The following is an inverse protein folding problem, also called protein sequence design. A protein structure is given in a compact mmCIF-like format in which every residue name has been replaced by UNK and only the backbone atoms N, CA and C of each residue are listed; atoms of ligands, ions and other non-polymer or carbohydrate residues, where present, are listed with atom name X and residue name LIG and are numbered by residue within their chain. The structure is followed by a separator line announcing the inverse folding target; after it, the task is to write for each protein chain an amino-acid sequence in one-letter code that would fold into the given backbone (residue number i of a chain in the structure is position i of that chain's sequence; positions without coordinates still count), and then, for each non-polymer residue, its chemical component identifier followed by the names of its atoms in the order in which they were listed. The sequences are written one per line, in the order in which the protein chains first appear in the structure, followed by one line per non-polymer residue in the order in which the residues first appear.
data_IF_540885172907
#
_entry.id   IF_540885172907
#
_cell.length_a   1.000
_cell.length_b   1.000
_cell.length_c   1.000
_cell.angle_alpha   90.00
_cell.angle_beta   90.00
_cell.angle_gamma   90.00
#
_symmetry.space_group_name_H-M   'P 1'
#
loop_
_entity.id
_entity.type
_entity.pdbx_description
1 polymer ?
#
# COMPACT_ATOMS: atom_id res chain seq x y z
N UNK A 1 18.55 -30.71 -93.58
CA UNK A 1 18.05 -30.32 -92.33
C UNK A 1 18.41 -29.58 -91.63
N UNK A 2 18.73 -28.58 -92.00
CA UNK A 2 17.88 -27.22 -91.46
C UNK A 2 18.26 -27.14 -89.67
N UNK A 3 18.68 -26.10 -88.75
CA UNK A 3 18.57 -24.60 -89.30
C UNK A 3 19.40 -23.98 -88.32
N UNK A 4 19.78 -22.80 -88.20
CA UNK A 4 20.88 -21.53 -87.72
C UNK A 4 20.15 -21.50 -86.39
N UNK A 5 21.03 -21.24 -85.01
CA UNK A 5 21.08 -19.81 -84.23
C UNK A 5 19.86 -19.60 -83.67
N UNK A 6 19.64 -18.96 -82.26
CA UNK A 6 20.32 -17.93 -81.47
C UNK A 6 19.80 -18.20 -79.91
N UNK A 7 21.08 -17.67 -79.40
CA UNK A 7 21.63 -17.49 -77.69
C UNK A 7 20.40 -16.42 -77.85
N UNK A 8 19.44 -16.40 -76.08
CA UNK A 8 19.23 -14.87 -75.66
C UNK A 8 20.05 -15.52 -73.66
N UNK A 9 20.87 -14.22 -73.58
CA UNK A 9 20.68 -13.64 -72.43
C UNK A 9 19.67 -13.90 -71.72
N UNK A 10 19.43 -14.70 -70.82
CA UNK A 10 18.41 -13.82 -69.36
C UNK A 10 18.71 -13.98 -68.42
N UNK A 11 18.69 -12.32 -68.07
CA UNK A 11 18.54 -12.05 -66.88
C UNK A 11 18.19 -12.94 -65.46
N UNK A 12 19.17 -13.17 -64.80
CA UNK A 12 18.92 -13.65 -63.11
C UNK A 12 18.20 -12.41 -62.10
N UNK A 13 16.81 -12.28 -62.70
CA UNK A 13 15.59 -11.76 -61.24
C UNK A 13 15.47 -12.27 -60.20
N UNK A 14 16.13 -12.24 -59.24
CA UNK A 14 16.23 -12.49 -57.71
C UNK A 14 14.99 -12.21 -57.36
N UNK A 15 13.82 -12.99 -57.68
CA UNK A 15 12.33 -12.83 -57.28
C UNK A 15 12.62 -12.80 -55.36
N UNK A 16 12.94 -12.36 -54.81
CA UNK A 16 12.87 -11.82 -53.47
C UNK A 16 11.59 -11.86 -52.91
N UNK A 17 11.21 -13.09 -52.70
CA UNK A 17 9.92 -14.06 -52.30
C UNK A 17 9.71 -12.90 -50.62
N UNK A 18 9.33 -11.86 -50.52
CA UNK A 18 9.10 -11.49 -49.15
C UNK A 18 8.29 -12.41 -48.44
N UNK A 19 8.77 -12.84 -47.44
CA UNK A 19 8.43 -14.13 -46.29
C UNK A 19 7.14 -13.08 -45.74
N UNK A 20 6.13 -12.77 -45.89
CA UNK A 20 5.26 -12.27 -45.07
C UNK A 20 5.06 -13.31 -43.82
N UNK A 21 5.71 -13.26 -43.06
CA UNK A 21 5.40 -14.03 -41.18
C UNK A 21 4.07 -14.30 -41.34
N UNK A 22 3.67 -15.85 -41.13
CA UNK A 22 2.46 -16.15 -40.48
C UNK A 22 1.97 -15.67 -39.72
N UNK A 23 0.44 -15.20 -39.78
CA UNK A 23 0.09 -14.52 -38.19
C UNK A 23 0.09 -15.03 -37.50
N UNK A 24 0.92 -14.77 -36.03
CA UNK A 24 0.62 -15.58 -35.10
C UNK A 24 -0.27 -15.65 -34.85
N UNK A 25 -0.79 -16.63 -33.44
CA UNK A 25 -1.92 -16.36 -32.45
C UNK A 25 -1.87 -14.94 -31.84
N UNK A 26 -3.00 -14.15 -31.81
CA UNK A 26 -2.95 -12.88 -31.08
C UNK A 26 -3.03 -13.46 -29.47
N UNK A 27 -3.22 -14.45 -29.13
CA UNK A 27 -2.82 -14.47 -27.78
C UNK A 27 -1.49 -15.29 -28.16
N UNK A 28 -0.68 -14.05 -27.87
CA UNK A 28 0.65 -14.16 -27.82
C UNK A 28 1.34 -13.66 -26.69
N UNK A 29 1.48 -14.23 -25.14
CA UNK A 29 1.95 -14.33 -24.34
C UNK A 29 3.44 -13.99 -24.58
N UNK A 30 4.13 -13.33 -23.74
CA UNK A 30 5.55 -13.47 -24.15
C UNK A 30 6.44 -12.70 -22.64
N UNK A 31 7.36 -14.20 -22.45
CA UNK A 31 8.14 -13.73 -21.10
C UNK A 31 9.26 -12.30 -21.20
N UNK A 32 8.98 -11.10 -20.48
CA UNK A 32 9.86 -10.50 -20.49
C UNK A 32 10.23 -9.77 -18.93
N UNK A 33 11.90 -10.38 -18.94
CA UNK A 33 12.34 -10.22 -17.19
C UNK A 33 12.99 -8.93 -17.74
N UNK A 34 13.01 -7.93 -16.39
CA UNK A 34 13.49 -6.51 -16.66
C UNK A 34 14.35 -5.92 -15.34
N UNK A 35 15.49 -5.87 -15.66
CA UNK A 35 16.41 -5.19 -14.44
C UNK A 35 15.85 -4.06 -13.57
N UNK A 36 15.06 -3.23 -14.37
CA UNK A 36 14.21 -1.70 -13.93
C UNK A 36 13.26 -1.67 -15.01
N UNK A 37 12.47 -0.52 -14.97
CA UNK A 37 11.49 0.16 -15.59
C UNK A 37 11.74 1.43 -15.63
N UNK A 38 11.36 2.15 -16.26
CA UNK A 38 11.52 3.75 -16.12
C UNK A 38 9.82 4.19 -16.12
N UNK A 39 9.72 5.34 -15.60
CA UNK A 39 8.55 5.89 -15.17
C UNK A 39 8.05 7.30 -16.13
N UNK A 40 7.38 7.20 -16.69
CA UNK A 40 6.92 7.97 -17.64
C UNK A 40 5.70 8.91 -16.76
N UNK A 41 5.89 9.87 -15.98
CA UNK A 41 4.82 10.90 -14.95
C UNK A 41 4.41 11.60 -16.16
N UNK A 42 2.87 12.13 -16.25
CA UNK A 42 2.30 12.50 -16.92
C UNK A 42 1.15 12.87 -15.77
N UNK A 43 0.76 14.15 -15.58
CA UNK A 43 -0.57 15.00 -15.24
C UNK A 43 -1.91 15.41 -16.59
N UNK A 44 -2.93 15.04 -15.65
CA UNK A 44 -4.11 15.78 -17.16
C UNK A 44 -3.96 16.77 -17.55
N UNK A 45 -2.69 17.79 -17.04
CA UNK A 45 -2.63 19.24 -17.31
C UNK A 45 -1.39 19.12 -17.76
N UNK A 46 -1.04 18.42 -18.04
CA UNK A 46 0.64 18.22 -18.92
C UNK A 46 1.51 18.63 -17.85
N UNK A 47 1.94 19.00 -16.70
CA UNK A 47 2.45 19.63 -15.90
C UNK A 47 3.44 18.53 -15.70
N UNK A 48 4.85 18.80 -15.58
CA UNK A 48 5.69 17.67 -14.74
C UNK A 48 5.81 18.21 -13.14
N UNK A 49 4.31 17.56 -12.41
CA UNK A 49 5.00 17.83 -11.13
C UNK A 49 5.73 17.67 -10.15
N UNK A 50 6.44 18.78 -9.95
CA UNK A 50 7.45 18.58 -9.11
C UNK A 50 7.31 19.28 -8.32
N UNK A 51 6.32 19.05 -7.87
CA UNK A 51 5.60 20.32 -6.51
C UNK A 51 6.77 20.46 -5.20
N UNK A 52 7.43 21.51 -5.16
CA UNK A 52 8.62 21.58 -3.78
C UNK A 52 7.78 21.23 -2.65
N UNK A 53 6.66 21.38 -2.61
CA UNK A 53 5.44 21.44 -1.35
C UNK A 53 4.62 20.27 -1.82
N UNK A 54 4.77 19.05 -2.58
CA UNK A 54 3.86 17.78 -2.77
C UNK A 54 4.75 17.02 -1.53
N UNK A 55 3.82 16.34 -0.99
CA UNK A 55 4.21 15.90 0.03
C UNK A 55 3.54 14.26 -0.35
N UNK A 56 4.32 14.06 -1.65
CA UNK A 56 3.53 13.07 -2.80
C UNK A 56 3.83 11.66 -2.00
N UNK A 57 2.96 10.70 -2.14
CA UNK A 57 3.07 9.25 -1.97
C UNK A 57 3.55 8.89 -0.72
N UNK A 58 3.81 9.42 -0.12
CA UNK A 58 4.35 9.03 2.17
C UNK A 58 2.87 8.50 2.08
N UNK A 59 2.94 7.55 3.64
CA UNK A 59 1.76 7.30 4.11
C UNK A 59 0.91 7.97 4.63
N UNK A 60 1.02 9.39 4.43
CA UNK A 60 0.26 10.47 5.37
C UNK A 60 -1.51 10.18 4.58
N UNK A 61 -2.32 9.07 5.03
CA UNK A 61 -3.42 8.68 5.71
C UNK A 61 -4.30 8.62 4.37
N UNK A 62 -4.59 9.53 3.68
CA UNK A 62 -5.79 9.64 3.04
C UNK A 62 -6.06 8.59 1.11
N UNK A 63 -4.60 8.61 0.86
CA UNK A 63 -4.40 7.96 -0.70
C UNK A 63 -3.94 6.05 -0.35
N UNK A 64 -4.90 5.57 -0.68
CA UNK A 64 -5.09 4.26 -0.94
C UNK A 64 -4.83 3.73 -2.02
N UNK A 65 -3.90 2.24 -2.03
CA UNK A 65 -3.31 1.61 -3.30
C UNK A 65 -4.82 0.79 -3.74
N UNK A 66 -4.65 0.71 -4.85
CA UNK A 66 -5.54 -0.16 -5.22
C UNK A 66 -5.33 -0.97 -6.84
N UNK A 67 -4.34 -2.37 -6.41
CA UNK A 67 -4.00 -3.48 -7.26
C UNK A 67 -4.50 -4.40 -7.34
N UNK A 68 -4.85 -5.71 -8.35
CA UNK A 68 -4.25 -6.68 -8.13
C UNK A 68 -2.64 -7.72 -8.30
N UNK A 69 -1.95 -6.59 -8.81
CA UNK A 69 -0.86 -6.84 -9.02
C UNK A 69 0.02 -6.09 -7.50
N UNK A 70 1.60 -6.46 -7.59
CA UNK A 70 2.43 -5.51 -6.38
C UNK A 70 2.31 -3.93 -6.89
N UNK A 71 1.10 -2.96 -5.79
CA UNK A 71 1.44 -2.17 -5.93
C UNK A 71 2.64 -0.76 -6.30
N UNK A 72 3.78 -1.39 -5.75
CA UNK A 72 5.13 -0.97 -5.76
C UNK A 72 5.53 -0.91 -7.00
N UNK A 73 5.14 -2.27 -7.71
CA UNK A 73 5.80 -2.41 -8.81
C UNK A 73 7.45 -3.40 -8.74
N UNK A 74 7.88 -4.04 -7.56
CA UNK A 74 9.13 -4.16 -7.12
C UNK A 74 9.76 -5.60 -8.23
N UNK A 75 8.37 -6.23 -8.71
CA UNK A 75 9.09 -7.35 -9.16
C UNK A 75 9.16 -7.47 -10.43
N UNK A 76 10.30 -7.92 -11.38
CA UNK A 76 11.26 -8.19 -12.64
C UNK A 76 10.98 -8.83 -13.29
N UNK A 77 9.87 -9.53 -12.71
CA UNK A 77 9.39 -10.33 -13.75
C UNK A 77 7.77 -10.73 -14.94
N UNK A 78 7.61 -10.14 -15.81
CA UNK A 78 6.89 -9.45 -16.05
C UNK A 78 5.95 -10.63 -17.60
N UNK A 79 4.79 -10.47 -17.82
CA UNK A 79 4.41 -11.25 -19.48
C UNK A 79 3.82 -10.22 -20.28
N UNK A 80 4.32 -10.15 -21.65
CA UNK A 80 3.99 -9.17 -22.45
C UNK A 80 2.72 -9.91 -23.16
N UNK A 81 1.88 -8.69 -23.24
CA UNK A 81 0.54 -9.21 -24.28
C UNK A 81 0.64 -9.21 -25.54
N UNK A 82 1.89 -9.68 -26.41
CA UNK A 82 2.33 -9.28 -27.27
C UNK A 82 1.50 -9.22 -28.65
N UNK A 83 0.07 -9.65 -28.70
CA UNK A 83 -1.34 -9.99 -29.67
C UNK A 83 -2.45 -8.94 -29.15
N UNK A 84 -2.22 -7.91 -28.30
CA UNK A 84 -3.24 -6.98 -27.36
C UNK A 84 -2.71 -6.14 -28.69
N UNK A 85 -4.31 -6.01 -29.51
CA UNK A 85 -4.09 -5.13 -30.58
C UNK A 85 -4.88 -3.44 -30.49
N UNK A 86 -4.71 -2.62 -31.42
CA UNK A 86 -5.35 -1.67 -31.59
C UNK A 86 -7.11 -1.59 -30.77
N UNK A 87 -7.42 -0.43 -30.63
CA UNK A 87 -8.14 -0.34 -29.88
C UNK A 87 -8.86 -2.01 -28.42
N UNK A 88 -8.11 -2.28 -28.10
CA UNK A 88 -8.13 -3.14 -27.14
C UNK A 88 -7.84 -2.35 -25.59
N UNK A 89 -8.86 -2.86 -24.42
CA UNK A 89 -8.73 -2.38 -23.21
C UNK A 89 -8.04 -3.45 -22.23
N UNK A 90 -6.94 -2.82 -21.53
CA UNK A 90 -6.52 -3.83 -20.04
C UNK A 90 -7.27 -3.12 -19.06
N UNK A 91 -8.20 -3.88 -18.27
CA UNK A 91 -8.90 -3.41 -17.60
C UNK A 91 -8.87 -3.76 -16.08
N UNK A 92 -8.93 -3.34 -14.67
CA UNK A 92 -9.10 -4.04 -13.57
C UNK A 92 -10.29 -3.05 -12.60
N UNK A 93 -10.85 -3.91 -12.28
CA UNK A 93 -11.79 -3.47 -11.25
C UNK A 93 -11.54 -3.55 -9.78
N UNK A 94 -11.78 -2.66 -9.05
CA UNK A 94 -11.55 -2.70 -7.90
C UNK A 94 -13.12 -2.60 -6.88
N UNK A 95 -12.48 -3.39 -6.07
CA UNK A 95 -14.08 -2.92 -4.85
C UNK A 95 -13.55 -2.84 -3.47
N UNK A 96 -13.79 -1.24 -3.01
CA UNK A 96 -13.80 -0.61 -1.94
C UNK A 96 -15.02 -0.65 -0.70
N UNK A 97 -14.75 -0.37 0.01
CA UNK A 97 -15.74 -0.28 1.55
C UNK A 97 -16.52 0.60 0.90
N UNK A 98 -18.12 0.64 1.14
CA UNK A 98 -18.96 1.41 1.05
C UNK A 98 -18.86 3.05 1.47
N UNK A 99 -17.97 2.87 3.01
CA UNK A 99 -17.74 3.84 3.73
C UNK A 99 -16.69 4.70 3.02
N UNK A 100 -15.76 4.21 2.29
CA UNK A 100 -15.16 4.95 1.33
C UNK A 100 -15.69 5.94 0.05
N UNK A 101 -16.36 5.73 -0.06
CA UNK A 101 -17.07 6.62 -1.14
C UNK A 101 -17.97 8.06 -0.48
N UNK A 102 -17.93 9.14 -1.20
CA UNK A 102 -17.43 9.37 -2.87
C UNK A 102 -15.70 9.34 -2.52
N UNK A 103 -15.10 8.69 -3.80
CA UNK A 103 -13.87 9.08 -3.69
C UNK A 103 -13.14 9.62 -4.94
N UNK A 104 -12.08 10.51 -4.83
CA UNK A 104 -11.43 10.79 -6.02
C UNK A 104 -10.07 9.46 -6.16
N UNK A 105 -9.96 9.72 -7.97
CA UNK A 105 -8.62 8.84 -8.05
C UNK A 105 -7.65 9.75 -8.37
N UNK A 106 -6.52 10.11 -7.63
CA UNK A 106 -5.02 10.37 -7.72
C UNK A 106 -4.54 9.92 -8.31
N UNK A 107 -3.94 8.85 -8.82
CA UNK A 107 -3.22 7.84 -9.90
C UNK A 107 -3.31 6.74 -10.43
N UNK A 108 -3.44 6.56 -11.72
CA UNK A 108 -3.52 5.59 -12.67
C UNK A 108 -2.28 4.95 -13.42
N UNK A 109 -1.86 3.65 -13.26
CA UNK A 109 -0.65 2.90 -13.21
C UNK A 109 -0.90 1.70 -14.22
N UNK A 110 0.36 2.11 -15.52
CA UNK A 110 -0.08 0.72 -16.56
C UNK A 110 1.80 0.28 -16.69
N UNK A 111 2.05 -1.27 -16.43
CA UNK A 111 3.45 -1.18 -17.05
C UNK A 111 3.18 -1.69 -18.51
N UNK A 112 3.88 -1.11 -19.65
CA UNK A 112 4.27 -1.42 -20.71
C UNK A 112 5.33 -1.78 -21.18
N UNK A 113 5.51 -2.97 -22.03
CA UNK A 113 6.69 -3.85 -21.98
C UNK A 113 7.00 -3.48 -23.49
N UNK A 114 8.44 -3.59 -24.24
CA UNK A 114 9.12 -4.10 -25.39
C UNK A 114 9.81 -5.65 -25.12
N UNK A 115 10.00 -6.10 -26.22
CA UNK A 115 10.34 -7.29 -26.37
C UNK A 115 11.21 -7.69 -27.40
N UNK A 116 12.81 -7.80 -27.19
CA UNK A 116 13.73 -7.28 -28.17
C UNK A 116 13.71 -6.84 -29.62
N UNK A 117 13.00 -5.46 -28.85
CA UNK A 117 12.72 -4.86 -30.27
C UNK A 117 13.63 -3.90 -30.79
N UNK A 118 13.47 -4.37 -32.15
CA UNK A 118 14.46 -3.65 -33.61
C UNK A 118 14.63 -2.11 -34.16
N UNK A 119 13.64 -1.70 -33.40
CA UNK A 119 13.65 0.11 -33.56
C UNK A 119 12.96 0.32 -32.00
N UNK A 120 13.05 1.76 -32.04
CA UNK A 120 12.33 2.49 -30.84
C UNK A 120 10.65 2.46 -31.78
N UNK A 121 9.90 2.19 -30.56
CA UNK A 121 8.29 2.07 -30.50
C UNK A 121 7.57 3.27 -29.90
N UNK A 122 6.95 3.81 -30.37
CA UNK A 122 6.33 5.11 -30.05
C UNK A 122 4.49 4.35 -30.20
N UNK A 123 3.77 4.36 -29.03
CA UNK A 123 2.46 3.50 -28.87
C UNK A 123 1.25 5.28 -28.50
N UNK A 124 0.99 5.47 -29.09
CA UNK A 124 -0.65 6.30 -28.56
C UNK A 124 -1.48 5.36 -27.71
N UNK A 125 -1.60 6.21 -26.78
CA UNK A 125 -2.65 5.25 -25.49
C UNK A 125 -3.31 6.19 -24.59
N UNK A 126 -4.73 5.53 -24.34
CA UNK A 126 -6.06 6.29 -23.98
C UNK A 126 -5.91 5.75 -22.04
N UNK A 127 -6.03 6.39 -21.13
CA UNK A 127 -6.40 5.80 -19.39
C UNK A 127 -8.21 6.41 -19.42
N UNK A 128 -8.70 5.21 -18.98
CA UNK A 128 -10.16 5.26 -19.21
C UNK A 128 -10.77 5.14 -17.86
N UNK A 129 -11.26 5.71 -16.84
CA UNK A 129 -11.86 5.10 -15.43
C UNK A 129 -13.65 5.09 -15.49
N UNK A 130 -13.99 3.48 -14.54
CA UNK A 130 -15.34 3.79 -14.74
C UNK A 130 -15.87 3.88 -13.31
N UNK A 131 -16.95 4.48 -13.03
CA UNK A 131 -17.86 4.11 -11.75
C UNK A 131 -18.36 2.79 -11.98
N UNK A 132 -17.89 1.63 -11.00
CA UNK A 132 -18.30 0.15 -11.48
C UNK A 132 -17.44 -0.30 -12.06
N UNK A 133 -18.35 -1.38 -12.74
CA UNK A 133 -17.28 -2.29 -13.93
C UNK A 133 -17.45 -1.60 -15.26
N UNK A 134 -16.88 -2.18 -16.07
CA UNK A 134 -16.82 -1.59 -17.38
C UNK A 134 -17.98 -2.22 -18.53
N UNK A 135 -18.89 -3.43 -17.84
CA UNK A 135 -20.15 -3.39 -18.90
C UNK A 135 -21.73 -2.94 -17.81
N UNK A 136 -21.35 -2.90 -16.76
CA UNK A 136 -22.38 -1.89 -16.06
C UNK A 136 -22.45 -0.51 -15.39
N UNK A 137 -21.12 -0.14 -15.36
CA UNK A 137 -20.91 1.05 -14.88
C UNK A 137 -20.69 2.56 -15.67
N UNK A 138 -20.45 3.19 -15.15
CA UNK A 138 -20.85 4.65 -16.00
C UNK A 138 -18.88 4.98 -16.64
N UNK A 139 -18.86 5.49 -17.63
CA UNK A 139 -17.30 5.63 -18.04
C UNK A 139 -17.25 7.45 -17.58
N UNK A 140 -16.61 7.39 -16.55
CA UNK A 140 -16.39 9.00 -15.95
C UNK A 140 -14.97 10.14 -16.78
N UNK A 141 -14.22 9.29 -16.75
CA UNK A 141 -12.91 10.07 -17.58
C UNK A 141 -12.50 8.78 -18.82
N UNK A 142 -11.86 9.50 -19.46
CA UNK A 142 -11.36 9.17 -20.61
C UNK A 142 -10.28 10.53 -21.02
N UNK A 143 -8.67 10.05 -20.84
CA UNK A 143 -7.55 10.90 -21.32
C UNK A 143 -6.72 9.76 -21.76
N UNK A 144 -6.49 11.07 -23.46
CA UNK A 144 -5.53 9.64 -24.57
C UNK A 144 -4.19 10.43 -24.92
N UNK A 145 -3.56 10.11 -25.06
CA UNK A 145 -1.83 10.85 -25.43
C UNK A 145 -1.99 11.23 -26.83
N UNK A 146 -1.98 12.48 -26.94
CA UNK A 146 -1.71 13.97 -27.81
C UNK A 146 -0.72 14.51 -28.04
N UNK A 147 0.76 13.83 -27.70
CA UNK A 147 2.07 14.41 -27.93
C UNK A 147 2.15 15.66 -27.51
N UNK A 148 1.25 16.59 -27.12
CA UNK A 148 1.50 17.58 -26.54
C UNK A 148 1.43 17.65 -24.86
N UNK A 149 0.19 17.43 -24.13
CA UNK A 149 -0.25 17.53 -22.98
C UNK A 149 0.27 15.38 -22.56
N UNK A 150 -0.27 14.95 -23.03
CA UNK A 150 -0.29 13.56 -22.66
C UNK A 150 0.75 12.97 -23.61
N UNK A 151 2.57 13.02 -23.18
CA UNK A 151 3.15 12.20 -23.84
C UNK A 151 2.40 10.77 -24.29
N UNK A 152 3.05 10.70 -25.80
CA UNK A 152 3.13 8.79 -26.12
C UNK A 152 4.03 8.37 -25.14
N UNK A 153 4.41 7.03 -25.44
CA UNK A 153 4.84 5.82 -24.96
C UNK A 153 6.07 6.25 -25.93
N UNK A 154 7.24 6.70 -25.79
CA UNK A 154 8.43 6.37 -26.71
C UNK A 154 9.34 5.85 -25.62
N UNK A 155 9.58 3.64 -26.68
CA UNK A 155 10.49 2.89 -25.79
C UNK A 155 11.33 2.61 -26.79
N UNK A 156 12.77 2.74 -26.45
CA UNK A 156 14.24 2.53 -27.10
C UNK A 156 13.72 0.87 -27.41
N UNK A 157 15.27 0.46 -28.76
CA UNK A 157 15.39 -0.83 -28.79
C UNK A 157 15.52 -1.62 -27.68
N UNK A 158 15.52 -3.06 -28.12
CA UNK A 158 15.54 -3.76 -26.58
C UNK A 158 14.35 -4.46 -25.83
N UNK A 159 14.95 -4.78 -24.99
CA UNK A 159 13.49 -5.61 -23.71
C UNK A 159 13.83 -4.50 -22.90
N UNK A 160 12.83 -3.49 -22.67
CA UNK A 160 12.70 -2.35 -21.88
C UNK A 160 11.26 -2.65 -21.24
N UNK A 161 10.86 -1.83 -20.05
CA UNK A 161 10.10 -1.72 -19.40
C UNK A 161 9.84 0.06 -19.08
N UNK A 162 8.44 0.44 -19.07
CA UNK A 162 8.38 1.85 -18.82
C UNK A 162 6.45 1.75 -18.26
N UNK A 163 6.91 2.03 -16.74
CA UNK A 163 5.79 2.62 -16.18
C UNK A 163 5.06 3.53 -16.55
N UNK A 164 3.77 3.54 -17.14
CA UNK A 164 2.70 5.33 -17.22
C UNK A 164 1.98 5.30 -15.73
N UNK A 165 2.51 6.94 -15.40
CA UNK A 165 2.11 7.51 -13.93
C UNK A 165 1.33 7.93 -14.52
N UNK A 166 -0.17 7.98 -14.83
CA UNK A 166 -1.15 9.20 -14.71
C UNK A 166 -1.66 9.62 -13.56
N UNK A 167 -1.12 10.72 -13.16
CA UNK A 167 -1.73 11.32 -11.91
C UNK A 167 -2.73 12.85 -12.31
N UNK A 168 -3.85 12.95 -11.61
CA UNK A 168 -4.96 14.03 -11.67
C UNK A 168 -4.31 14.99 -10.80
N UNK A 169 -3.77 16.59 -11.27
CA UNK A 169 -3.71 17.27 -10.35
C UNK A 169 -4.75 17.56 -9.34
N UNK A 170 -4.12 17.97 -8.47
CA UNK A 170 -4.99 18.61 -7.10
C UNK A 170 -5.98 19.89 -7.27
N UNK A 171 -4.99 20.71 -8.38
CA UNK A 171 -5.31 21.98 -8.42
C UNK A 171 -6.84 21.78 -10.01
N UNK A 172 -6.72 21.03 -10.35
CA UNK A 172 -7.58 20.35 -11.95
C UNK A 172 -8.89 21.13 -11.54
N UNK A 173 -9.64 21.50 -11.88
CA UNK A 173 -11.33 21.58 -11.68
C UNK A 173 -11.80 20.25 -12.00
N UNK A 174 -11.03 19.41 -13.20
CA UNK A 174 -11.77 18.08 -13.54
C UNK A 174 -10.95 17.38 -12.74
N UNK A 175 -11.32 17.02 -11.46
CA UNK A 175 -10.99 15.88 -10.65
C UNK A 175 -11.51 14.37 -10.98
N UNK A 176 -11.27 13.87 -11.03
CA UNK A 176 -12.21 12.27 -11.15
C UNK A 176 -13.39 11.48 -9.93
N UNK A 177 -14.03 12.00 -9.89
CA UNK A 177 -14.78 11.92 -8.77
C UNK A 177 -15.74 10.39 -8.92
N UNK A 178 -15.84 9.25 -8.20
CA UNK A 178 -16.18 8.11 -7.94
C UNK A 178 -17.39 8.09 -6.72
N UNK A 179 -19.02 8.51 -7.09
CA UNK A 179 -20.01 9.07 -6.30
C UNK A 179 -20.24 7.64 -5.61
N UNK A 180 -20.17 6.60 -6.50
CA UNK A 180 -21.08 4.90 -5.74
C UNK A 180 -22.29 5.24 -6.38
N UNK A 181 -22.97 6.16 -6.97
CA UNK A 181 -24.35 6.14 -7.35
C UNK A 181 -25.10 5.09 -8.01
N UNK A 182 -24.31 4.06 -8.51
CA UNK A 182 -24.83 2.43 -8.76
C UNK A 182 -24.55 1.55 -7.86
N UNK A 183 -24.48 1.77 -6.49
CA UNK A 183 -24.07 1.09 -5.40
C UNK A 183 -23.34 0.09 -5.36
N UNK A 184 -22.42 -0.07 -6.30
CA UNK A 184 -21.63 -1.42 -6.86
C UNK A 184 -20.61 -1.43 -5.92
N UNK A 185 -19.99 -0.60 -5.10
CA UNK A 185 -18.98 0.02 -3.97
C UNK A 185 -17.29 -0.15 -5.23
N UNK A 186 -17.78 0.02 -6.52
CA UNK A 186 -16.78 -0.35 -7.21
C UNK A 186 -16.05 0.96 -8.25
N UNK A 187 -15.04 1.16 -9.03
CA UNK A 187 -14.47 1.49 -9.46
C UNK A 187 -13.70 0.83 -10.62
N UNK A 188 -13.52 0.72 -11.37
CA UNK A 188 -12.54 0.13 -12.55
C UNK A 188 -11.60 1.09 -13.22
N UNK A 189 -10.52 0.47 -13.83
CA UNK A 189 -9.26 1.55 -14.73
C UNK A 189 -8.79 0.53 -15.43
N UNK A 190 -9.14 1.42 -17.00
CA UNK A 190 -8.34 0.57 -18.25
C UNK A 190 -7.51 1.25 -18.83
N UNK A 191 -6.30 1.17 -19.63
CA UNK A 191 -5.70 1.43 -20.57
C UNK A 191 -6.06 0.73 -21.96
N UNK A 192 -6.16 1.66 -23.00
CA UNK A 192 -6.23 1.44 -24.42
C UNK A 192 -5.27 1.71 -25.04
N UNK A 193 -5.11 0.87 -26.14
CA UNK A 193 -3.77 1.14 -26.98
C UNK A 193 -4.67 2.04 -27.97
N UNK A 194 -4.25 3.12 -28.70
CA UNK A 194 -4.92 3.69 -29.68
C UNK A 194 -4.46 3.51 -30.72
N UNK A 195 -3.21 3.27 -31.12
CA UNK A 195 -2.33 3.38 -32.01
C UNK A 195 -1.01 2.57 -32.01
N UNK A 196 -0.79 1.64 -32.64
CA UNK A 196 0.56 0.82 -32.27
C UNK A 196 1.81 1.30 -33.14
N UNK A 197 3.31 1.31 -32.63
CA UNK A 197 4.31 2.02 -33.29
C UNK A 197 4.00 1.45 -34.81
N UNK A 198 3.67 0.02 -35.01
CA UNK A 198 4.19 -0.37 -36.62
C UNK A 198 3.04 -1.70 -36.35
N UNK A 199 1.72 -1.35 -36.34
CA UNK A 199 0.15 -2.59 -36.80
C UNK A 199 -0.19 -1.94 -38.37
N UNK A 200 -0.63 -2.76 -39.38
CA UNK A 200 -1.77 -2.67 -40.28
C UNK A 200 -2.52 -2.56 -39.95
N UNK A 201 -3.78 -1.87 -39.12
CA UNK A 201 -4.54 -2.00 -38.67
C UNK A 201 -5.14 -3.09 -38.24
N UNK A 202 -6.14 -2.06 -36.97
CA UNK A 202 -6.92 -2.47 -35.82
C UNK A 202 -6.87 -4.48 -35.87
N UNK A 203 -7.21 -5.19 -36.30
CA UNK A 203 -7.29 -6.50 -36.76
C UNK A 203 -6.28 -7.02 -37.17
N UNK A 204 -4.62 -6.54 -37.24
CA UNK A 204 -3.46 -7.56 -37.61
C UNK A 204 -2.72 -7.63 -36.62
N UNK A 205 -2.38 -9.06 -36.27
CA UNK A 205 -1.31 -8.91 -35.18
C UNK A 205 -0.50 -8.08 -35.09
N UNK A 206 0.36 -7.53 -33.98
CA UNK A 206 1.13 -6.15 -34.42
C UNK A 206 2.22 -6.95 -33.97
N UNK A 207 3.33 -6.56 -34.96
CA UNK A 207 5.08 -7.23 -34.21
C UNK A 207 5.06 -7.07 -32.93
N UNK A 208 5.62 -8.25 -32.44
CA UNK A 208 6.34 -8.15 -30.89
C UNK A 208 7.33 -7.68 -31.25
N UNK A 209 8.16 -6.98 -32.11
CA UNK A 209 9.96 -6.65 -31.84
C UNK A 209 9.77 -5.38 -32.40
N UNK A 210 8.75 -4.50 -32.67
CA UNK A 210 8.21 -3.20 -33.31
C UNK A 210 7.28 -2.57 -32.32
N UNK A 211 6.72 -2.87 -31.24
CA UNK A 211 5.64 -2.69 -30.44
C UNK A 211 5.61 -2.87 -29.22
N UNK A 212 5.46 -1.84 -28.41
CA UNK A 212 5.16 -2.15 -27.09
C UNK A 212 3.65 -2.51 -26.25
N UNK A 213 3.60 -3.48 -25.30
CA UNK A 213 2.06 -4.00 -25.08
C UNK A 213 1.93 -4.00 -23.41
N UNK A 214 1.06 -3.99 -22.69
CA UNK A 214 0.47 -4.24 -21.61
C UNK A 214 1.48 -5.29 -21.32
N UNK A 215 1.69 -5.71 -19.62
CA UNK A 215 1.50 -6.76 -19.09
C UNK A 215 1.14 -7.21 -17.99
N UNK A 216 1.27 -8.36 -18.04
CA UNK A 216 0.63 -8.95 -16.61
C UNK A 216 2.19 -9.51 -15.82
N UNK A 217 1.69 -9.72 -14.26
CA UNK A 217 2.45 -10.79 -13.63
C UNK A 217 3.09 -11.73 -14.12
N UNK A 218 3.69 -12.75 -13.05
CA UNK A 218 3.85 -14.12 -13.06
C UNK A 218 3.74 -14.54 -12.26
N UNK A 219 3.52 -14.30 -10.88
CA UNK A 219 3.19 -14.53 -9.52
C UNK A 219 1.70 -15.83 -9.71
N UNK A 220 1.09 -15.57 -10.51
CA UNK A 220 -0.39 -16.21 -10.75
C UNK A 220 -1.27 -15.44 -10.75
N UNK A 221 -2.66 -15.71 -11.44
CA UNK A 221 -3.99 -15.04 -11.71
C UNK A 221 -4.71 -15.43 -10.28
N UNK A 222 -4.59 -14.24 -9.92
CA UNK A 222 -5.33 -14.37 -8.54
C UNK A 222 -6.82 -13.27 -8.69
N UNK A 223 -7.01 -12.53 -9.73
CA UNK A 223 -8.26 -11.52 -9.42
C UNK A 223 -9.07 -11.91 -11.16
N UNK A 224 -9.10 -13.24 -11.58
CA UNK A 224 -9.28 -13.25 -12.89
C UNK A 224 -10.56 -13.10 -12.97
N UNK A 225 -11.72 -12.65 -11.61
CA UNK A 225 -12.70 -11.81 -11.98
C UNK A 225 -13.05 -10.62 -11.85
N UNK A 226 -12.15 -9.70 -11.59
CA UNK A 226 -11.74 -8.68 -12.06
C UNK A 226 -10.41 -7.88 -12.86
N UNK A 227 -10.12 -8.94 -13.82
CA UNK A 227 -8.88 -8.36 -14.94
C UNK A 227 -10.23 -8.78 -15.59
N UNK A 228 -10.09 -7.46 -16.47
CA UNK A 228 -11.01 -7.19 -17.62
C UNK A 228 -10.05 -7.21 -18.98
N UNK A 229 -10.66 -7.99 -20.26
CA UNK A 229 -10.16 -7.70 -21.41
C UNK A 229 -10.92 -7.06 -22.23
N UNK A 230 -11.25 -5.89 -23.21
CA UNK A 230 -11.98 -5.28 -24.06
C UNK A 230 -11.60 -5.96 -25.29
N UNK A 231 -12.09 -7.23 -25.98
CA UNK A 231 -11.48 -7.56 -27.13
C UNK A 231 -12.12 -7.05 -28.51
N UNK A 232 -11.70 -6.44 -29.75
CA UNK A 232 -12.12 -6.23 -30.43
C UNK A 232 -12.49 -7.79 -31.23
N UNK A 233 -13.41 -6.69 -32.09
CA UNK A 233 -14.30 -8.06 -33.12
C UNK A 233 -13.70 -8.16 -33.97
N UNK A 234 -12.50 -9.10 -33.87
CA UNK A 234 -11.43 -9.72 -35.43
C UNK A 234 -11.87 -11.15 -35.29
N UNK A 235 -11.06 -11.87 -36.30
CA UNK A 235 -11.38 -12.61 -37.17
C UNK A 235 -10.64 -13.93 -35.91
N UNK A 236 -10.64 -14.97 -35.45
CA UNK A 236 -9.69 -15.84 -35.23
C UNK A 236 -8.98 -15.26 -33.71
N UNK A 237 -9.54 -14.38 -33.42
CA UNK A 237 -9.11 -13.52 -31.74
C UNK A 237 -10.17 -13.83 -30.64
N UNK A 238 -9.70 -13.74 -29.98
CA UNK A 238 -10.58 -13.42 -28.61
C UNK A 238 -11.59 -13.18 -28.48
N UNK A 239 -12.75 -13.91 -27.80
CA UNK A 239 -14.35 -13.29 -27.87
C UNK A 239 -14.47 -12.14 -27.51
N UNK A 240 -14.93 -11.20 -28.74
CA UNK A 240 -15.23 -10.02 -28.87
C UNK A 240 -16.12 -9.18 -27.87
N UNK A 241 -15.69 -7.96 -27.28
CA UNK A 241 -16.07 -7.36 -26.10
C UNK A 241 -15.68 -7.41 -24.81
N UNK A 242 -16.25 -6.90 -23.89
CA UNK A 242 -16.04 -6.84 -21.97
C UNK A 242 -15.81 -7.99 -21.70
N UNK A 243 -14.63 -8.70 -21.55
CA UNK A 243 -14.89 -10.27 -20.72
C UNK A 243 -13.90 -10.48 -19.64
N UNK A 244 -14.33 -10.60 -18.42
CA UNK A 244 -13.29 -10.85 -16.78
C UNK A 244 -12.08 -12.01 -17.62
N UNK A 245 -11.20 -12.28 -16.85
CA UNK A 245 -10.46 -13.42 -17.77
C UNK A 245 -10.88 -14.62 -17.42
N UNK A 246 -11.75 -15.00 -15.85
CA UNK A 246 -12.52 -16.08 -16.01
C UNK A 246 -13.53 -16.54 -17.23
N UNK A 247 -13.90 -15.64 -17.59
CA UNK A 247 -14.94 -15.81 -18.89
C UNK A 247 -14.10 -16.20 -20.04
N UNK A 248 -12.62 -16.25 -20.09
CA UNK A 248 -11.81 -16.27 -21.39
C UNK A 248 -11.17 -17.58 -20.96
N UNK A 249 -11.66 -17.93 -22.70
CA UNK A 249 -10.89 -19.23 -22.51
C UNK A 249 -9.47 -19.24 -22.53
N UNK A 250 -8.99 -21.08 -22.25
CA UNK A 250 -7.42 -21.07 -21.82
C UNK A 250 -6.40 -20.18 -22.99
N UNK A 251 -7.08 -19.86 -23.97
CA UNK A 251 -6.00 -19.23 -25.19
C UNK A 251 -5.97 -18.35 -24.92
N UNK A 252 -6.95 -17.15 -24.43
CA UNK A 252 -6.86 -15.75 -24.89
C UNK A 252 -6.90 -15.62 -23.41
N UNK A 253 -6.86 -16.23 -22.17
CA UNK A 253 -6.93 -15.83 -20.42
C UNK A 253 -5.62 -15.86 -20.43
N UNK A 254 -5.18 -14.35 -20.18
CA UNK A 254 -3.24 -14.51 -19.41
C UNK A 254 -3.17 -15.00 -18.16
N UNK A 255 -2.17 -15.77 -17.51
CA UNK A 255 -1.85 -16.52 -16.70
C UNK A 255 -1.49 -15.55 -15.41
N UNK A 256 -1.17 -14.36 -15.70
CA UNK A 256 -1.29 -13.34 -14.21
C UNK A 256 -2.44 -12.53 -14.44
N UNK A 257 -1.87 -11.50 -13.27
CA UNK A 257 -3.09 -10.18 -13.38
C UNK A 257 -2.41 -8.89 -14.23
N UNK A 258 -3.54 -8.40 -14.44
CA UNK A 258 -2.90 -7.18 -15.07
C UNK A 258 -1.70 -6.10 -14.22
N UNK A 259 -0.61 -5.52 -15.00
CA UNK A 259 0.18 -4.76 -14.26
C UNK A 259 -0.25 -2.98 -14.10
N UNK A 260 -1.89 -3.72 -13.45
CA UNK A 260 -2.49 -2.15 -13.30
C UNK A 260 -2.56 -1.78 -11.69
N UNK A 261 -2.71 -0.69 -11.20
CA UNK A 261 -2.88 -0.19 -10.31
C UNK A 261 -3.54 1.29 -10.14
N UNK A 262 -4.16 1.85 -9.37
CA UNK A 262 -4.81 2.89 -9.06
C UNK A 262 -4.68 3.47 -7.66
N UNK A 263 -4.45 4.73 -7.32
CA UNK A 263 -4.63 5.43 -6.00
C UNK A 263 -5.53 5.87 -6.00
N UNK A 264 -6.22 6.25 -4.60
CA UNK A 264 -7.44 6.51 -4.46
C UNK A 264 -7.86 7.25 -3.27
N UNK A 265 -8.61 8.43 -3.17
CA UNK A 265 -8.91 9.09 -1.62
C UNK A 265 -9.67 9.42 -1.58
N UNK A 266 -10.72 8.85 -0.14
CA UNK A 266 -12.06 9.21 0.29
C UNK A 266 -12.32 10.58 0.05
N UNK A 267 -13.09 11.27 0.09
CA UNK A 267 -13.74 12.70 -0.18
C UNK A 267 -13.97 13.25 1.67
N UNK A 268 -14.46 12.14 2.37
CA UNK A 268 -14.18 12.70 3.97
C UNK A 268 -13.17 12.14 4.25
N UNK A 269 -11.97 11.84 3.59
CA UNK A 269 -10.49 11.80 4.39
C UNK A 269 -9.90 13.42 4.23
N UNK A 270 -9.97 13.80 5.58
CA UNK A 270 -9.40 15.00 5.75
C UNK A 270 -7.99 15.06 6.07
N UNK A 271 -7.03 15.33 5.72
CA UNK A 271 -5.52 14.69 5.79
C UNK A 271 -5.06 15.46 7.34
N UNK A 272 -4.46 14.69 7.95
CA UNK A 272 -4.13 14.68 9.46
C UNK A 272 -4.98 14.21 10.61
N UNK A 273 -6.86 14.12 10.02
CA UNK A 273 -7.46 13.83 11.02
C UNK A 273 -7.85 12.67 11.40
N UNK A 274 -7.91 12.21 12.20
CA UNK A 274 -8.42 10.56 12.27
C UNK A 274 -8.44 10.28 13.57
N UNK A 275 -8.35 9.03 14.46
CA UNK A 275 -8.89 8.62 15.49
C UNK A 275 -7.37 8.61 16.68
N UNK A 276 -7.68 9.44 17.82
CA UNK A 276 -6.35 9.73 18.65
C UNK A 276 -7.26 8.24 19.89
N UNK A 277 -6.24 7.66 20.06
CA UNK A 277 -6.15 7.32 21.63
C UNK A 277 -5.81 7.73 22.58
N UNK A 278 -6.55 8.45 23.66
CA UNK A 278 -6.06 9.13 24.71
C UNK A 278 -5.20 8.33 25.68
N UNK A 279 -4.61 8.89 26.86
CA UNK A 279 -3.72 8.22 27.70
C UNK A 279 -5.28 7.09 28.54
N UNK A 280 -5.84 7.94 28.68
CA UNK A 280 -7.08 7.09 29.71
C UNK A 280 -7.50 5.68 28.70
N UNK A 281 -7.09 5.53 27.58
CA UNK A 281 -7.58 4.54 26.22
C UNK A 281 -9.40 5.00 26.22
N UNK A 282 -9.71 5.99 26.09
CA UNK A 282 -11.09 6.33 25.13
C UNK A 282 -10.42 7.03 23.67
N UNK A 283 -10.76 7.02 22.86
CA UNK A 283 -10.64 7.35 21.91
C UNK A 283 -11.48 8.51 20.91
N UNK A 284 -10.56 9.62 20.79
CA UNK A 284 -11.69 10.69 19.82
C UNK A 284 -10.65 11.29 18.48
N UNK A 285 -11.85 11.34 17.51
CA UNK A 285 -11.40 12.13 15.99
C UNK A 285 -11.06 13.41 16.27
N UNK A 286 -9.73 13.91 15.86
CA UNK A 286 -9.04 15.21 15.95
C UNK A 286 -7.72 14.95 15.14
N UNK A 287 -7.41 16.43 14.94
CA UNK A 287 -6.10 16.50 14.28
C UNK A 287 -5.05 15.88 15.09
N UNK A 288 -3.64 15.62 14.27
CA UNK A 288 -2.63 15.37 14.39
C UNK A 288 -2.14 16.01 15.61
N UNK A 289 -1.99 17.36 15.23
CA UNK A 289 -1.50 18.26 16.08
C UNK A 289 -2.52 18.33 17.51
N UNK A 290 -3.38 18.52 17.42
CA UNK A 290 -4.98 18.73 18.88
C UNK A 290 -4.07 16.95 19.43
N UNK A 291 -3.88 16.05 18.82
CA UNK A 291 -3.60 14.59 19.44
C UNK A 291 -2.37 14.37 20.43
N UNK A 292 -1.19 14.88 19.67
CA UNK A 292 0.26 15.44 20.31
C UNK A 292 0.08 16.31 21.32
N UNK A 293 -0.97 17.34 21.02
CA UNK A 293 -1.03 18.57 22.27
C UNK A 293 -1.58 17.93 23.42
N UNK A 294 -2.70 16.65 23.02
CA UNK A 294 -3.16 16.49 24.25
C UNK A 294 -2.45 15.07 25.22
N UNK A 295 -1.45 14.70 24.66
CA UNK A 295 -0.43 13.34 24.74
C UNK A 295 -0.85 12.24 24.32
N UNK A 296 -1.92 12.11 23.68
CA UNK A 296 -2.43 11.17 22.56
C UNK A 296 -1.56 10.30 21.70
N UNK A 297 -2.12 9.25 21.27
CA UNK A 297 -1.46 8.34 20.29
C UNK A 297 -2.19 8.39 18.97
N UNK A 298 -1.76 9.40 17.83
CA UNK A 298 -2.55 9.43 16.60
C UNK A 298 -2.35 7.81 15.94
N UNK A 299 -3.80 7.18 15.58
CA UNK A 299 -3.61 6.14 14.69
C UNK A 299 -3.59 6.03 13.38
N UNK A 300 -3.45 7.70 13.08
CA UNK A 300 -3.65 7.38 11.49
C UNK A 300 -4.80 8.56 10.69
N UNK A 301 -4.79 9.08 9.37
CA UNK A 301 -5.55 9.62 8.49
C UNK A 301 -7.07 8.73 8.43
N UNK A 302 -8.15 9.02 8.76
CA UNK A 302 -9.11 8.55 8.05
C UNK A 302 -9.40 7.25 8.77
N UNK A 303 -8.52 6.82 10.16
CA UNK A 303 -9.17 5.74 10.90
C UNK A 303 -10.52 6.41 11.71
N UNK A 304 -11.59 5.37 11.74
CA UNK A 304 -12.43 5.85 12.85
C UNK A 304 -12.49 5.53 14.07
N UNK A 305 -12.63 5.74 15.79
CA UNK A 305 -12.65 5.35 15.93
C UNK A 305 -13.11 4.28 16.85
N UNK A 306 -14.15 3.50 15.94
CA UNK A 306 -14.34 2.43 16.08
C UNK A 306 -13.51 1.03 15.69
N UNK A 307 -12.21 1.50 14.85
CA UNK A 307 -11.81 0.60 13.58
C UNK A 307 -10.22 0.58 14.58
N UNK A 308 -9.95 1.56 15.35
CA UNK A 308 -8.75 2.08 16.33
C UNK A 308 -9.01 0.80 17.48
N UNK A 309 -7.92 0.16 17.78
CA UNK A 309 -7.68 -0.42 19.25
C UNK A 309 -6.75 0.15 19.94
N UNK A 310 -7.38 1.51 20.97
CA UNK A 310 -6.86 2.08 22.06
C UNK A 310 -7.41 1.41 23.18
N UNK A 311 -6.25 0.17 23.34
CA UNK A 311 -6.40 -0.42 24.89
C UNK A 311 -6.12 0.02 26.25
N UNK A 312 -7.51 0.06 26.92
CA UNK A 312 -7.60 0.69 28.64
C UNK A 312 -6.23 0.46 28.81
N UNK A 313 -5.93 1.72 29.66
CA UNK A 313 -4.54 1.41 30.45
C UNK A 313 -5.45 0.86 31.58
N UNK A 314 -4.01 -0.14 31.87
CA UNK A 314 -4.39 -1.19 33.38
C UNK A 314 -3.17 -0.76 34.34
N UNK A 315 -3.68 -0.95 35.66
CA UNK A 315 -2.73 -0.46 36.83
C UNK A 315 -3.26 -1.63 38.06
N UNK A 316 -2.61 -1.18 38.91
CA UNK A 316 -2.71 -2.45 40.23
C UNK A 316 -3.46 -1.76 40.90
N UNK A 317 -4.80 -2.84 41.33
CA UNK A 317 -5.71 -2.77 41.80
C UNK A 317 -5.59 -3.79 43.64
N UNK A 318 -5.57 -2.48 44.38
CA UNK A 318 -5.18 -3.01 45.76
C UNK A 318 -6.85 -2.73 46.69
N UNK A 319 -6.65 -4.45 47.05
CA UNK A 319 -8.10 -4.55 47.90
C UNK A 319 -7.13 -4.54 49.34
N UNK A 320 -8.56 -4.36 50.29
CA UNK A 320 -7.95 -4.22 51.80
C UNK A 320 -7.99 -5.87 52.64
N UNK A 321 -8.07 -6.90 51.39
CA UNK A 321 -7.76 -7.89 51.71
C UNK A 321 -6.04 -7.87 51.67
N UNK A 322 -5.42 -7.10 51.53
CA UNK A 322 -3.49 -7.65 50.68
C UNK A 322 -4.01 -8.08 49.65
N UNK A 323 -4.88 -8.19 48.93
CA UNK A 323 -4.76 -9.28 47.18
C UNK A 323 -4.45 -7.97 46.82
N UNK A 324 -3.68 -8.25 45.19
CA UNK A 324 -3.62 -7.21 43.87
C UNK A 324 -4.07 -7.86 42.86
N UNK A 325 -4.34 -7.27 41.88
CA UNK A 325 -4.91 -7.70 40.70
C UNK A 325 -4.53 -6.30 39.30
N UNK A 326 -4.09 -6.44 38.35
CA UNK A 326 -3.62 -5.67 37.31
C UNK A 326 -5.36 -5.30 36.26
N UNK A 327 -6.16 -4.45 36.54
CA UNK A 327 -7.35 -4.05 36.40
C UNK A 327 -7.36 -2.33 35.62
N UNK A 328 -8.60 -2.35 34.80
CA UNK A 328 -8.54 -1.02 34.87
C UNK A 328 -9.15 -0.15 36.09
N UNK A 329 -8.92 0.92 35.47
CA UNK A 329 -9.62 1.90 36.85
C UNK A 329 -10.91 2.01 37.74
N UNK A 330 -11.59 1.75 36.27
CA UNK A 330 -13.57 1.60 36.16
C UNK A 330 -13.55 0.10 37.23
N UNK A 331 -12.87 -0.55 36.61
CA UNK A 331 -12.97 -2.45 37.28
C UNK A 331 -12.61 -2.33 38.50
N UNK A 332 -11.38 -1.63 39.26
CA UNK A 332 -11.01 -1.55 40.02
C UNK A 332 -11.83 -1.17 41.49
N UNK A 333 -11.86 -0.09 40.98
CA UNK A 333 -12.93 1.24 42.14
C UNK A 333 -14.57 0.59 42.00
N UNK A 334 -15.01 -0.33 41.18
CA UNK A 334 -16.10 -1.10 41.15
C UNK A 334 -16.24 -2.56 41.87
N UNK A 335 -14.99 -2.82 42.09
CA UNK A 335 -14.49 -4.03 43.15
C UNK A 335 -14.45 -3.70 43.85
N UNK A 336 -14.40 -2.29 44.71
CA UNK A 336 -14.15 -1.63 45.97
C UNK A 336 -12.53 -1.74 46.29
N UNK A 337 -11.78 -1.98 45.42
CA UNK A 337 -9.84 -1.87 45.70
C UNK A 337 -9.57 -0.39 45.17
N UNK A 338 -8.60 -0.04 45.60
CA UNK A 338 -7.32 1.32 45.71
C UNK A 338 -7.02 1.24 44.16
N UNK A 339 -7.11 1.77 43.13
CA UNK A 339 -5.87 1.93 41.74
C UNK A 339 -4.49 2.43 42.18
N UNK A 340 -3.87 1.96 42.07
CA UNK A 340 -2.02 2.60 42.26
C UNK A 340 -1.72 3.61 40.93
N UNK A 341 -2.54 3.19 40.27
CA UNK A 341 -2.26 3.95 38.82
C UNK A 341 -2.12 3.68 37.88
N UNK A 342 -2.19 3.95 36.45
CA UNK A 342 -1.44 3.26 34.97
C UNK A 342 -0.09 3.17 34.99
N UNK A 343 0.04 1.76 34.65
CA UNK A 343 1.56 1.24 34.32
C UNK A 343 2.08 0.27 35.62
N UNK A 344 1.44 0.63 37.16
CA UNK A 344 1.63 0.05 38.16
C UNK A 344 1.37 -1.29 38.04
N UNK A 345 1.97 -2.40 38.51
CA UNK A 345 2.16 -4.21 38.83
C UNK A 345 1.75 -4.42 39.73
N UNK A 346 1.33 -5.37 39.94
CA UNK A 346 1.47 -6.53 41.48
C UNK A 346 2.36 -6.57 41.97
N UNK A 347 3.44 -6.59 41.51
CA UNK A 347 5.08 -6.90 41.90
C UNK A 347 5.10 -6.85 43.37
N UNK A 348 5.50 -7.67 43.74
CA UNK A 348 6.01 -7.96 45.36
C UNK A 348 7.48 -8.26 45.33
N UNK A 349 8.86 -6.59 44.97
CA UNK A 349 9.96 -6.73 44.47
C UNK A 349 11.00 -6.97 46.21
N UNK A 350 9.60 -6.97 47.25
CA UNK A 350 11.09 -6.87 48.50
C UNK A 350 10.14 -7.87 49.13
N UNK A 351 9.89 -9.12 48.45
CA UNK A 351 9.56 -10.48 49.42
C UNK A 351 8.48 -10.64 50.72
N UNK A 352 7.98 -9.58 50.49
CA UNK A 352 7.39 -9.08 52.28
C UNK A 352 5.39 -9.77 52.09
N UNK A 353 5.45 -10.19 51.06
CA UNK A 353 4.42 -11.26 50.57
C UNK A 353 2.75 -9.79 50.14
N UNK A 354 3.43 -8.86 50.33
CA UNK A 354 2.41 -7.33 49.60
C UNK A 354 3.17 -6.61 48.55
N UNK A 355 1.99 -6.37 47.41
CA UNK A 355 2.52 -5.95 46.34
C UNK A 355 3.19 -4.55 46.48
N UNK A 356 3.90 -4.47 45.60
CA UNK A 356 4.79 -2.52 46.32
C UNK A 356 3.60 -1.52 46.20
N UNK A 357 3.28 -1.61 44.56
CA UNK A 357 1.87 -0.64 44.64
C UNK A 357 0.61 -0.60 45.20
N UNK A 358 0.68 -1.75 46.60
CA UNK A 358 -0.51 -1.59 46.97
C UNK A 358 -0.24 -1.60 48.71
N UNK A 359 1.21 -1.00 49.30
CA UNK A 359 1.89 -0.62 50.19
C UNK A 359 0.85 1.24 50.47
N UNK A 360 -0.28 0.78 51.60
CA UNK A 360 -0.30 2.47 52.52
C UNK A 360 0.66 2.50 53.32
N UNK A 361 2.09 2.41 52.95
CA UNK A 361 3.25 2.25 54.09
C UNK A 361 3.94 3.51 53.66
N UNK A 362 4.78 3.97 54.72
CA UNK A 362 5.72 4.61 54.44
C UNK A 362 6.48 4.25 53.44
N UNK A 363 6.53 5.29 52.23
CA UNK A 363 7.73 5.09 51.23
C UNK A 363 8.62 4.32 52.13
N UNK A 364 9.33 3.15 50.93
CA UNK A 364 9.92 2.44 51.20
C UNK A 364 11.42 3.26 51.42
N UNK A 365 11.81 3.98 50.39
CA UNK A 365 12.93 5.09 50.64
C UNK A 365 12.46 5.99 51.98
N UNK A 366 11.54 6.10 52.33
CA UNK A 366 11.33 6.75 53.99
C UNK A 366 11.32 5.71 55.10
N UNK A 367 12.95 5.62 55.49
CA UNK A 367 13.58 4.64 56.19
C UNK A 367 13.14 4.92 57.32
N UNK A 368 12.78 6.29 57.67
CA UNK A 368 12.61 6.69 58.95
C UNK A 368 11.04 6.84 59.59
N UNK A 369 10.10 7.20 59.00
CA UNK A 369 9.10 7.33 58.50
C UNK A 369 8.52 8.48 58.57
N UNK A 370 9.32 9.49 58.33
CA UNK A 370 9.17 11.29 58.59
C UNK A 370 8.48 11.93 57.54
N UNK A 371 8.28 11.00 56.76
CA UNK A 371 7.54 11.49 55.09
C UNK A 371 8.44 12.68 54.28
N UNK A 372 9.60 12.59 54.48
CA UNK A 372 10.33 13.20 53.72
C UNK A 372 11.64 12.44 53.66
N UNK A 373 11.53 12.36 51.96
CA UNK A 373 12.78 11.71 51.39
C UNK A 373 14.28 12.36 51.44
N UNK A 374 15.20 12.62 52.62
CA UNK A 374 16.11 12.78 52.26
C UNK A 374 17.73 12.12 52.81
N UNK A 375 18.55 13.12 53.08
CA UNK A 375 19.99 12.22 54.19
C UNK A 375 19.67 11.49 54.62
N UNK A 376 18.63 11.52 55.80
CA UNK A 376 18.38 10.80 57.08
C UNK A 376 18.11 9.57 56.73
N UNK A 377 17.37 9.26 55.89
CA UNK A 377 16.55 7.66 55.34
C UNK A 377 17.70 7.02 54.69
N UNK A 378 18.78 7.39 53.74
CA UNK A 378 20.10 6.95 53.19
C UNK A 378 20.92 6.58 54.52
N UNK A 379 20.87 7.54 55.70
CA UNK A 379 21.49 7.30 56.86
C UNK A 379 20.71 6.22 57.54
N UNK A 380 19.75 5.61 57.11
CA UNK A 380 18.97 4.43 58.15
C UNK A 380 19.33 3.49 57.04
N UNK A 381 18.97 3.59 56.25
CA UNK A 381 19.40 2.65 54.98
C UNK A 381 21.00 1.75 55.31
N UNK A 382 21.91 2.54 55.59
CA UNK A 382 23.46 2.38 55.80
C UNK A 382 23.07 1.72 57.18
N UNK A 383 22.83 1.96 58.18
CA UNK A 383 22.89 1.94 59.54
C UNK A 383 22.24 0.33 59.37
N UNK A 384 21.14 0.05 58.83
CA UNK A 384 20.44 -1.25 58.84
C UNK A 384 21.51 -1.94 58.11
N UNK A 385 21.71 -1.99 56.84
CA UNK A 385 22.91 -2.90 56.03
C UNK A 385 24.51 -3.19 56.77
N UNK A 386 24.19 -2.25 57.87
CA UNK A 386 26.09 -2.11 58.51
C UNK A 386 25.68 -3.55 59.42
N UNK A 387 24.04 -3.58 59.82
CA UNK A 387 23.89 -4.24 61.05
C UNK A 387 23.21 -5.36 60.37
N UNK A 388 23.53 -5.78 58.99
CA UNK A 388 23.04 -7.34 58.71
C UNK A 388 21.23 -7.38 58.84
N UNK A 389 20.45 -5.66 58.53
CA UNK A 389 19.06 -6.28 59.29
C UNK A 389 18.17 -6.60 58.07
N UNK A 390 17.64 -7.77 57.74
CA UNK A 390 16.77 -7.99 56.76
C UNK A 390 15.98 -6.95 56.26
N UNK A 391 15.61 -5.73 56.85
CA UNK A 391 15.08 -5.13 55.79
C UNK A 391 16.17 -4.07 55.12
N UNK A 392 17.28 -4.42 54.91
CA UNK A 392 18.38 -3.55 54.04
C UNK A 392 18.75 -5.18 52.88
N UNK A 393 17.81 -6.14 52.89
CA UNK A 393 17.92 -6.93 52.06
C UNK A 393 17.14 -6.63 50.84
N UNK A 394 16.98 -5.80 49.81
CA UNK A 394 16.33 -5.21 49.19
C UNK A 394 15.70 -6.21 47.98
N UNK A 395 16.55 -7.55 47.68
CA UNK A 395 15.86 -8.52 47.05
C UNK A 395 15.41 -9.83 47.03
N UNK A 396 15.89 -9.82 48.43
CA UNK A 396 15.71 -11.02 49.24
C UNK A 396 16.25 -12.05 48.98
N UNK A 397 17.60 -11.89 48.60
CA UNK A 397 18.63 -13.09 48.04
C UNK A 397 19.69 -13.50 49.38
N UNK A 398 19.42 -13.21 50.71
CA UNK A 398 20.01 -13.40 51.72
C UNK A 398 21.45 -13.34 51.80
N UNK A 399 21.71 -12.08 50.79
CA UNK A 399 22.97 -11.44 50.59
C UNK A 399 22.89 -10.22 50.53
N UNK A 400 24.12 -9.53 51.44
CA UNK A 400 23.36 -7.85 51.56
C UNK A 400 24.92 -7.45 50.95
N UNK A 401 24.67 -6.83 49.24
CA UNK A 401 25.48 -6.78 48.92
C UNK A 401 25.20 -5.66 47.67
N UNK A 402 26.03 -5.14 46.62
CA UNK A 402 25.62 -3.98 45.53
C UNK A 402 24.38 -3.70 45.11
N UNK A 403 23.65 -5.03 44.95
CA UNK A 403 22.00 -4.91 44.15
C UNK A 403 21.59 -4.64 44.93
N UNK A 404 21.22 -4.33 46.45
CA UNK A 404 20.55 -3.96 47.50
C UNK A 404 20.88 -2.60 47.43
N UNK A 405 21.97 -1.98 47.58
CA UNK A 405 21.41 -0.65 47.44
C UNK A 405 21.41 0.13 46.30
N UNK A 406 21.59 -0.52 45.00
CA UNK A 406 20.94 -0.07 43.76
C UNK A 406 19.84 -0.18 43.78
N UNK A 407 18.76 -1.27 44.22
CA UNK A 407 17.55 -0.84 44.58
C UNK A 407 17.58 -0.05 45.18
N UNK A 408 17.99 0.63 46.54
CA UNK A 408 17.75 1.95 47.29
C UNK A 408 17.35 3.07 46.67
N UNK A 409 18.54 3.10 45.76
CA UNK A 409 18.88 4.40 45.29
C UNK A 409 17.72 4.41 44.07
N UNK A 410 17.54 3.32 43.29
CA UNK A 410 16.80 3.38 42.36
C UNK A 410 15.05 4.07 42.95
N UNK A 411 14.73 3.61 44.01
CA UNK A 411 13.41 3.77 44.58
C UNK A 411 13.87 5.26 45.34
N UNK A 412 14.89 5.65 46.17
CA UNK A 412 14.90 6.99 46.37
C UNK A 412 15.09 7.78 45.20
N UNK A 413 15.58 7.25 43.95
CA UNK A 413 15.40 8.80 43.21
C UNK A 413 14.17 8.76 42.38
N UNK A 414 13.39 7.74 42.41
CA UNK A 414 12.22 7.60 41.65
C UNK A 414 11.01 8.52 42.82
N UNK A 415 11.47 8.83 43.82
CA UNK A 415 10.60 9.34 44.70
C UNK A 415 9.33 9.08 45.01
N UNK A 416 8.57 9.15 46.37
CA UNK A 416 7.68 8.51 46.13
C UNK A 416 6.42 9.33 45.95
N UNK A 417 5.03 9.35 45.21
CA UNK A 417 4.00 9.33 45.24
C UNK A 417 3.30 10.39 46.42
#
# INVERSE_FOLDING_TARGET
MSFWSCLPLILSASLALGHVEPQGPRAKPIPADLDSFDVLRVSTAGQIIHDADFRGFGPRGCVNDASHTDPTFSSTQWTAQAGFVENEIAAATYTLPASAFPIKIETMKCLFVTLNAVVQTTTEWSVLVWEGTPTSGTLVAEYSSDGLVLPHLVMPPGTNGTLIEVSVDPGDPEQIFITNANGSNKFTIGFRIDNHNSQSGACSTPPSNRNAFPATDRDGLGASTANWLYAMNCPFACPAGWHTFSQLDLLCRPTGDWALAATWSSLDCVEGFGACCLPDGTCELMFIDNCVAVGGTYQGDGVDCSEADCPIPTGACCFPTGFCLVLPEADCTGAGGTYAGHGTTCADNNGNSQPDACESGPCIADRNGDGQLNFFDVQHFLNNWSALNASADMNSDGQYNFFDVQIYLNLFAAGCP
#
